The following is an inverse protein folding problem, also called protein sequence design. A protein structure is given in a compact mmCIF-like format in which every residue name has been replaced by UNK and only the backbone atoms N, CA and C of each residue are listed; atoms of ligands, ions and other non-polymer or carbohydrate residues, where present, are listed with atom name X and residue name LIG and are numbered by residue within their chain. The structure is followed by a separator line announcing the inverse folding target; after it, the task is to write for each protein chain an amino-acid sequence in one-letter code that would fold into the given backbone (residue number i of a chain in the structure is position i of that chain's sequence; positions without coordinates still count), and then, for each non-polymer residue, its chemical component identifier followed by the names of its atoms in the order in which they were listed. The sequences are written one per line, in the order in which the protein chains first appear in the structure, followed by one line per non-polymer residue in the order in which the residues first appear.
data_IF_750816901886
#
_entry.id   IF_750816901886
#
_cell.length_a   1.000
_cell.length_b   1.000
_cell.length_c   1.000
_cell.angle_alpha   90.00
_cell.angle_beta   90.00
_cell.angle_gamma   90.00
#
_symmetry.space_group_name_H-M   'P 1'
#
loop_
_entity.id
_entity.type
_entity.pdbx_description
1 polymer ?
#
# COMPACT_ATOMS: atom_id res chain seq x y z
N UNK A 1 -10.25 7.64 -3.72
CA UNK A 1 -11.55 6.74 -2.95
C UNK A 1 -12.85 6.40 -3.65
N UNK A 2 -13.38 7.64 -4.29
CA UNK A 2 -14.43 8.05 -4.34
C UNK A 2 -14.63 6.85 -5.76
N UNK A 3 -13.54 7.10 -6.62
CA UNK A 3 -13.59 6.46 -7.61
C UNK A 3 -13.46 4.83 -7.55
N UNK A 4 -13.01 4.28 -6.82
CA UNK A 4 -12.83 2.94 -6.41
C UNK A 4 -13.98 2.39 -5.65
N UNK A 5 -14.79 3.18 -4.50
CA UNK A 5 -15.96 2.75 -4.36
C UNK A 5 -17.28 2.65 -5.36
N UNK A 6 -17.01 3.62 -6.33
CA UNK A 6 -18.30 3.79 -7.02
C UNK A 6 -17.81 2.46 -8.17
N UNK A 7 -16.87 1.97 -8.22
CA UNK A 7 -16.75 0.76 -9.49
C UNK A 7 -16.63 -0.44 -8.01
N UNK A 8 -17.08 -0.53 -7.02
CA UNK A 8 -17.43 -1.43 -6.07
C UNK A 8 -16.23 -2.17 -5.44
N UNK A 9 -14.87 -1.38 -5.89
CA UNK A 9 -13.64 -2.24 -5.01
C UNK A 9 -13.84 -2.02 -3.38
N UNK A 10 -13.44 -2.99 -3.29
CA UNK A 10 -13.49 -3.22 -1.37
C UNK A 10 -12.18 -2.88 -1.05
N UNK A 11 -10.89 -2.89 -1.49
CA UNK A 11 -9.45 -2.65 -1.50
C UNK A 11 -8.53 -1.69 -2.19
N UNK A 12 -7.38 -1.66 -1.49
CA UNK A 12 -6.43 -0.79 -2.61
C UNK A 12 -5.38 -1.59 -2.36
N UNK A 13 -4.40 -1.68 -3.16
CA UNK A 13 -2.91 -2.20 -3.47
C UNK A 13 -2.39 -1.29 -3.86
N UNK A 14 -0.89 -0.84 -2.47
CA UNK A 14 0.13 -0.65 -3.49
C UNK A 14 1.46 -0.64 -2.64
N UNK A 15 2.12 -0.77 -3.94
CA UNK A 15 4.22 -1.05 -3.92
C UNK A 15 4.30 -0.24 -2.93
N UNK A 16 4.52 0.01 -1.52
CA UNK A 16 5.10 1.66 -1.33
C UNK A 16 6.66 1.75 -1.38
N UNK A 17 7.60 2.92 -1.31
CA UNK A 17 8.59 3.28 -1.05
C UNK A 17 8.73 3.20 0.49
N UNK A 18 10.14 2.20 0.90
CA UNK A 18 10.14 2.69 2.58
C UNK A 18 9.77 3.68 2.85
N UNK A 19 10.69 4.82 2.80
CA UNK A 19 10.12 6.01 3.53
C UNK A 19 9.19 6.69 3.13
N UNK A 20 8.13 6.37 2.45
CA UNK A 20 6.69 6.38 2.32
C UNK A 20 5.80 5.72 2.91
N UNK A 21 6.16 4.77 3.50
CA UNK A 21 5.53 3.84 4.11
C UNK A 21 4.89 4.72 5.77
N UNK A 22 5.21 5.05 5.82
CA UNK A 22 4.53 6.26 6.99
C UNK A 22 3.29 7.13 6.99
N UNK A 23 3.40 7.81 5.41
CA UNK A 23 2.59 8.58 4.86
C UNK A 23 1.21 7.29 5.07
N UNK A 24 1.18 7.00 4.01
CA UNK A 24 0.00 5.43 4.10
C UNK A 24 -0.27 4.85 5.16
N UNK A 25 0.36 4.52 5.84
CA UNK A 25 -0.06 4.58 7.49
C UNK A 25 -0.82 5.12 8.19
N UNK A 26 -0.69 6.33 7.83
CA UNK A 26 -1.42 7.92 8.66
C UNK A 26 -2.91 8.11 7.83
N UNK A 27 -2.86 6.97 6.62
CA UNK A 27 -4.19 6.82 5.77
C UNK A 27 -4.76 5.31 6.13
N UNK A 28 -4.27 4.73 6.60
CA UNK A 28 -5.12 3.56 7.31
C UNK A 28 -4.40 2.37 6.88
N UNK A 29 -3.47 2.23 5.74
CA UNK A 29 -2.69 1.32 5.07
C UNK A 29 -1.93 0.32 5.39
N UNK A 30 -2.35 -1.07 5.86
CA UNK A 30 -1.33 -1.74 6.34
C UNK A 30 -0.13 -2.72 5.47
N UNK A 31 0.73 -3.22 5.97
CA UNK A 31 1.86 -3.87 5.43
C UNK A 31 0.84 -5.27 5.05
N UNK A 32 1.26 -5.56 4.18
CA UNK A 32 0.98 -7.14 3.95
C UNK A 32 2.24 -8.04 3.75
N UNK A 33 2.91 -7.56 3.08
CA UNK A 33 4.32 -8.32 2.34
C UNK A 33 5.37 -7.14 2.08
N UNK A 34 6.87 -7.68 2.16
CA UNK A 34 7.97 -7.49 1.83
C UNK A 34 7.97 -7.47 0.73
N UNK A 35 8.60 -7.06 -0.98
CA UNK A 35 9.27 -7.18 -1.98
C UNK A 35 10.46 -6.60 -2.17
N UNK A 36 11.55 -7.78 -2.60
CA UNK A 36 12.81 -6.92 -2.83
C UNK A 36 12.69 -6.32 -4.22
N UNK A 37 13.28 -4.90 -3.98
CA UNK A 37 13.40 -4.19 -5.43
C UNK A 37 14.57 -4.74 -6.32
N UNK A 38 14.49 -3.92 -6.97
CA UNK A 38 15.90 -3.84 -8.13
C UNK A 38 17.59 -3.52 -7.46
N UNK A 39 17.19 -2.88 -6.68
CA UNK A 39 18.53 -1.93 -5.26
C UNK A 39 18.28 -3.64 -4.69
N UNK A 40 19.77 -3.75 -4.38
CA UNK A 40 20.16 -4.45 -3.52
C UNK A 40 19.96 -4.16 -2.17
N UNK A 41 19.82 -4.88 -1.16
CA UNK A 41 19.49 -4.64 0.39
C UNK A 41 17.90 -3.77 0.41
N UNK A 42 17.25 -3.36 -0.84
CA UNK A 42 16.26 -2.62 -0.35
C UNK A 42 14.63 -3.18 -0.43
N UNK A 43 14.19 -3.24 0.11
CA UNK A 43 12.58 -3.75 0.44
C UNK A 43 11.31 -2.68 0.15
N UNK A 44 10.69 -3.39 -0.95
CA UNK A 44 9.41 -2.67 -0.74
C UNK A 44 8.62 -2.94 -0.12
N UNK A 45 7.69 -1.85 0.78
CA UNK A 45 6.49 -2.85 1.77
C UNK A 45 5.26 -2.87 0.59
N UNK A 46 4.45 -4.12 0.35
CA UNK A 46 3.34 -3.94 -0.09
C UNK A 46 2.10 -3.95 0.67
N UNK A 47 1.59 -2.78 0.65
CA UNK A 47 0.63 -2.12 1.65
C UNK A 47 -1.28 -2.18 1.07
N UNK A 48 -1.99 -2.89 1.90
CA UNK A 48 -2.96 -2.53 1.52
C UNK A 48 -4.68 -1.76 2.43
N UNK A 49 -4.95 -1.30 1.97
CA UNK A 49 -6.29 -0.30 2.21
C UNK A 49 -7.39 -1.16 2.13
N UNK A 50 -8.73 -1.28 3.14
CA UNK A 50 -9.57 -1.83 2.85
C UNK A 50 -11.20 -1.00 3.39
N UNK A 51 -11.64 -0.77 2.13
CA UNK A 51 -12.16 0.62 1.60
C UNK A 51 -13.81 0.08 2.24
N UNK A 52 -14.16 0.41 3.34
CA UNK A 52 -15.33 0.28 4.08
C UNK A 52 -16.65 1.30 3.78
#
# INVERSE_FOLDING_TARGET
MEHSLKNKYNRLKVLSDPNAAGFYKKYGFKVISQKQSSITGRLLPEMELILS
#
